data_IF_236349733654
#
_entry.id   IF_236349733654
#
_cell.length_a   1.000
_cell.length_b   1.000
_cell.length_c   1.000
_cell.angle_alpha   90.00
_cell.angle_beta   90.00
_cell.angle_gamma   90.00
#
_symmetry.space_group_name_H-M   'P 1'
#
loop_
_entity.id
_entity.type
_entity.pdbx_description
1 polymer ?
#
# COMPACT_ATOMS: atom_id res chain seq x y z
N UNK A 1 39.89 22.67 18.82
CA UNK A 1 39.70 22.43 17.30
C UNK A 1 38.19 22.44 16.84
N UNK A 2 37.86 23.02 15.70
CA UNK A 2 36.67 23.47 14.89
C UNK A 2 35.70 22.94 14.72
N UNK A 3 34.33 22.65 15.14
CA UNK A 3 33.50 22.40 14.59
C UNK A 3 32.13 23.11 15.61
N UNK A 4 31.08 23.91 14.65
CA UNK A 4 30.34 23.26 14.42
C UNK A 4 29.80 24.59 13.16
N UNK A 5 29.01 24.46 12.10
CA UNK A 5 28.05 24.54 11.81
C UNK A 5 27.28 26.07 11.20
N UNK A 6 27.27 26.92 10.60
CA UNK A 6 26.61 28.33 10.32
C UNK A 6 24.98 27.58 10.17
N UNK A 7 25.00 28.75 11.38
CA UNK A 7 23.12 29.23 11.34
C UNK A 7 22.69 29.71 10.37
N UNK A 8 21.66 29.21 9.63
CA UNK A 8 20.60 30.49 9.08
C UNK A 8 19.30 29.80 9.54
N UNK A 9 18.46 30.17 10.29
CA UNK A 9 17.01 30.46 10.57
C UNK A 9 16.32 31.20 10.03
N UNK A 10 15.19 30.61 9.60
CA UNK A 10 13.86 31.48 9.49
C UNK A 10 12.85 30.42 8.73
N UNK A 11 11.29 30.48 9.54
CA UNK A 11 10.55 31.01 9.97
C UNK A 11 9.13 30.24 10.30
N UNK A 12 8.70 30.45 11.56
CA UNK A 12 7.39 30.31 12.10
C UNK A 12 6.60 29.31 11.51
N UNK A 13 6.30 28.77 12.38
CA UNK A 13 5.05 29.48 13.60
C UNK A 13 4.60 28.01 14.41
N UNK A 14 4.98 28.53 15.61
CA UNK A 14 4.26 27.78 16.74
C UNK A 14 2.89 27.92 17.21
N UNK A 15 2.29 27.09 17.38
CA UNK A 15 1.14 26.75 18.40
C UNK A 15 1.62 25.50 19.30
N UNK A 16 2.07 26.11 20.72
CA UNK A 16 2.28 24.82 21.75
C UNK A 16 0.75 24.54 21.51
N UNK A 17 0.44 22.45 22.15
CA UNK A 17 -0.31 22.47 23.09
C UNK A 17 0.77 21.34 23.78
N UNK A 18 1.02 21.70 25.15
CA UNK A 18 1.96 21.14 25.92
C UNK A 18 0.82 20.74 26.50
N UNK A 19 0.41 18.96 26.76
CA UNK A 19 -0.12 18.13 27.46
C UNK A 19 0.58 17.06 26.87
N UNK A 20 1.40 16.80 28.25
CA UNK A 20 1.98 15.28 28.91
C UNK A 20 2.20 14.02 27.82
N UNK A 21 3.44 13.75 27.46
CA UNK A 21 4.05 12.17 26.86
C UNK A 21 3.27 11.59 25.64
N UNK A 22 3.34 12.17 24.50
CA UNK A 22 2.70 11.63 22.88
C UNK A 22 4.16 10.97 22.59
N UNK A 23 4.86 10.17 23.24
CA UNK A 23 5.83 9.14 22.35
C UNK A 23 5.10 9.33 20.97
N UNK A 24 4.74 9.90 19.74
CA UNK A 24 4.18 9.65 18.49
C UNK A 24 5.06 8.35 17.44
N UNK A 25 5.01 7.57 18.88
CA UNK A 25 5.17 5.94 17.87
C UNK A 25 3.75 5.45 17.30
N UNK A 26 2.63 6.56 16.20
CA UNK A 26 1.87 5.93 15.91
C UNK A 26 1.74 4.80 15.20
N UNK A 27 2.71 3.93 15.46
CA UNK A 27 2.96 2.94 14.74
C UNK A 27 1.46 1.96 14.77
N UNK A 28 0.35 2.24 13.92
CA UNK A 28 -0.44 1.81 12.90
C UNK A 28 -0.79 0.02 13.96
N UNK A 29 -1.22 -0.26 14.79
CA UNK A 29 -1.65 -1.48 15.51
C UNK A 29 -2.25 -1.82 14.83
N UNK A 30 -2.04 -2.86 13.26
CA UNK A 30 -2.93 -3.53 13.13
C UNK A 30 -3.49 -4.51 13.74
N UNK A 31 -4.01 -4.81 14.05
CA UNK A 31 -4.84 -5.61 15.15
C UNK A 31 -4.33 -6.84 14.87
N UNK A 32 -3.89 -7.75 15.79
CA UNK A 32 -3.09 -9.15 15.24
C UNK A 32 -4.46 -9.86 14.31
N UNK A 33 -5.74 -9.55 14.64
CA UNK A 33 -7.09 -10.10 14.20
C UNK A 33 -6.45 -9.74 12.42
N UNK A 34 -6.46 -8.31 12.35
CA UNK A 34 -6.73 -7.82 11.22
C UNK A 34 -5.39 -8.46 10.01
N UNK A 35 -4.22 -8.67 10.61
CA UNK A 35 -3.08 -8.91 10.30
C UNK A 35 -3.69 -10.75 9.93
N UNK A 36 -4.36 -11.93 10.54
CA UNK A 36 -4.78 -12.92 10.76
C UNK A 36 -6.05 -13.05 9.00
N UNK A 37 -6.32 -12.08 8.71
CA UNK A 37 -7.42 -11.99 8.15
C UNK A 37 -7.24 -11.78 6.36
N UNK A 38 -6.23 -10.83 6.90
CA UNK A 38 -5.18 -10.56 4.99
C UNK A 38 -4.42 -11.95 4.77
N UNK A 39 -3.61 -12.33 6.01
CA UNK A 39 -2.96 -13.83 6.19
C UNK A 39 -3.77 -14.85 5.35
N UNK A 40 -5.23 -14.75 5.89
CA UNK A 40 -5.78 -16.00 5.51
C UNK A 40 -6.94 -15.56 3.59
N UNK A 41 -6.81 -14.72 3.43
CA UNK A 41 -7.46 -14.03 2.60
C UNK A 41 -5.98 -14.42 1.38
N UNK A 42 -4.50 -14.19 1.59
CA UNK A 42 -3.34 -14.28 0.52
C UNK A 42 -3.37 -15.85 0.36
N UNK A 43 -3.70 -16.56 1.66
CA UNK A 43 -3.71 -18.32 1.36
C UNK A 43 -4.88 -18.74 0.39
N UNK A 44 -6.07 -17.99 0.62
CA UNK A 44 -7.48 -18.54 -0.64
C UNK A 44 -6.90 -17.97 -1.80
N UNK A 45 -6.02 -16.83 -1.85
CA UNK A 45 -5.16 -16.39 -3.57
C UNK A 45 -4.33 -17.29 -4.33
N UNK A 46 -3.37 -17.83 -2.63
CA UNK A 46 -1.97 -18.51 -3.59
C UNK A 46 -2.49 -19.77 -4.13
N UNK A 47 -3.80 -20.36 -3.71
CA UNK A 47 -4.38 -21.74 -4.74
C UNK A 47 -4.88 -21.61 -5.55
N UNK A 48 -5.75 -20.02 -5.89
CA UNK A 48 -6.74 -19.65 -6.99
C UNK A 48 -5.66 -18.66 -8.42
N UNK A 49 -4.53 -17.82 -7.74
CA UNK A 49 -4.44 -16.97 -8.57
C UNK A 49 -2.16 -17.17 -8.30
N UNK A 50 -2.00 -17.72 -8.02
CA UNK A 50 -0.35 -18.41 -8.13
C UNK A 50 0.81 -17.67 -6.44
N UNK A 51 1.67 -17.88 -6.94
CA UNK A 51 2.99 -16.98 -5.87
C UNK A 51 2.92 -15.34 -6.44
N UNK A 52 2.83 -15.27 -7.29
CA UNK A 52 2.83 -13.68 -7.07
C UNK A 52 1.41 -12.98 -6.53
N UNK A 53 0.60 -13.63 -6.69
CA UNK A 53 -0.61 -12.90 -5.88
C UNK A 53 -0.41 -12.91 -4.40
N UNK A 54 0.12 -14.79 -4.10
CA UNK A 54 0.28 -14.41 -2.64
C UNK A 54 1.27 -13.61 -1.97
N UNK A 55 2.44 -13.34 -2.99
CA UNK A 55 3.70 -12.21 -2.79
C UNK A 55 3.24 -10.43 -2.59
N UNK A 56 1.94 -9.90 -3.77
CA UNK A 56 1.24 -9.03 -3.22
C UNK A 56 0.63 -9.12 -2.54
N UNK A 57 -0.10 -9.95 -1.95
CA UNK A 57 -0.84 -9.92 -0.42
C UNK A 57 -0.40 -10.11 0.99
N UNK A 58 0.49 -10.49 1.04
CA UNK A 58 1.78 -10.55 1.71
C UNK A 58 2.58 -9.78 1.76
N UNK A 59 2.46 -8.72 1.07
CA UNK A 59 3.72 -7.40 0.98
C UNK A 59 2.75 -6.62 2.29
N UNK A 60 3.32 -6.22 3.23
CA UNK A 60 2.98 -5.66 4.35
C UNK A 60 3.49 -4.24 4.49
N UNK A 61 4.61 -3.87 3.56
CA UNK A 61 4.52 -2.18 2.91
C UNK A 61 3.85 -1.74 2.40
N UNK A 62 3.11 -2.55 1.01
CA UNK A 62 2.20 -2.53 0.34
C UNK A 62 1.13 -2.08 1.06
N UNK A 63 0.64 -3.13 2.04
CA UNK A 63 -1.01 -2.84 2.81
C UNK A 63 -0.83 -1.84 3.83
N UNK A 64 0.08 -1.53 4.13
CA UNK A 64 0.62 -1.17 5.32
C UNK A 64 0.29 1.15 4.28
N UNK A 65 0.94 0.55 3.09
CA UNK A 65 0.79 1.92 2.20
C UNK A 65 -0.88 2.13 1.97
N UNK A 66 -1.40 0.99 1.46
CA UNK A 66 -2.72 1.73 1.26
C UNK A 66 -3.66 1.69 2.22
N UNK A 67 -3.48 0.93 3.93
CA UNK A 67 -4.54 1.70 4.92
C UNK A 67 -4.05 2.86 5.30
N UNK A 68 -3.01 3.19 5.16
CA UNK A 68 -2.47 4.72 5.47
C UNK A 68 -3.17 6.01 4.61
N UNK A 69 -2.89 5.25 3.38
CA UNK A 69 -2.66 6.59 1.80
C UNK A 69 -4.85 6.50 1.94
N UNK A 70 -5.27 5.57 1.83
CA UNK A 70 -6.68 5.28 1.83
C UNK A 70 -7.32 5.61 3.38
N UNK A 71 -6.89 5.97 4.36
CA UNK A 71 -7.30 5.91 6.13
C UNK A 71 -8.48 4.87 5.98
N UNK A 72 -8.45 3.40 5.68
CA UNK A 72 -8.90 2.09 5.64
C UNK A 72 -8.75 1.56 6.99
N UNK A 73 -9.74 0.44 7.35
CA UNK A 73 -8.93 -0.84 7.73
C UNK A 73 -7.98 -1.63 7.19
N UNK A 74 -6.64 -2.23 7.41
CA UNK A 74 -6.35 -3.65 7.09
C UNK A 74 -7.20 -4.40 6.31
N UNK A 75 -8.40 -4.68 6.80
CA UNK A 75 -9.13 -5.53 6.32
C UNK A 75 -9.70 -5.02 4.89
N UNK A 76 -9.86 -3.95 4.88
CA UNK A 76 -10.47 -3.09 3.35
C UNK A 76 -9.48 -3.37 2.31
N UNK A 77 -8.42 -2.51 3.17
CA UNK A 77 -7.10 -3.20 1.98
C UNK A 77 -6.62 -4.27 1.32
N UNK A 78 -6.82 -5.61 2.06
CA UNK A 78 -6.98 -6.86 2.05
C UNK A 78 -7.35 -7.10 0.74
N UNK A 79 -8.66 -6.83 1.19
CA UNK A 79 -9.98 -7.28 0.14
C UNK A 79 -10.02 -6.34 -1.48
N UNK A 80 -9.74 -5.51 -0.92
CA UNK A 80 -9.11 -4.41 -2.32
C UNK A 80 -7.98 -5.55 -2.89
N UNK A 81 -6.90 -5.73 -2.89
CA UNK A 81 -5.60 -6.37 -3.03
C UNK A 81 -6.38 -7.89 -3.64
N UNK A 82 -7.18 -8.70 -2.91
CA UNK A 82 -7.34 -9.57 -3.14
C UNK A 82 -8.49 -9.64 -4.80
N UNK A 83 -9.42 -8.62 -4.53
CA UNK A 83 -10.03 -8.37 -6.16
C UNK A 83 -9.53 -7.96 -7.14
N UNK A 84 -7.98 -7.29 -6.75
CA UNK A 84 -6.90 -6.45 -7.92
C UNK A 84 -6.58 -7.89 -8.86
N UNK A 85 -6.14 -8.61 -7.31
CA UNK A 85 -5.42 -9.97 -8.19
C UNK A 85 -6.39 -11.13 -8.34
N UNK A 86 -7.62 -10.94 -8.31
CA UNK A 86 -8.36 -11.78 -9.40
C UNK A 86 -9.05 -11.22 -10.65
N UNK A 87 -8.26 -10.33 -11.15
CA UNK A 87 -8.75 -9.60 -12.33
C UNK A 87 -7.37 -10.01 -13.31
N UNK A 88 -7.81 -10.94 -14.47
CA UNK A 88 -7.26 -11.73 -15.32
C UNK A 88 -6.08 -10.89 -15.82
N UNK A 89 -6.28 -9.90 -16.00
CA UNK A 89 -5.27 -9.02 -16.44
C UNK A 89 -4.15 -8.33 -15.84
N UNK A 90 -4.74 -8.45 -14.29
CA UNK A 90 -3.39 -8.17 -13.24
C UNK A 90 -2.67 -9.42 -13.14
N UNK A 91 -3.36 -10.37 -13.23
CA UNK A 91 -2.50 -11.85 -13.29
C UNK A 91 -1.72 -12.29 -14.37
N UNK A 92 -2.11 -11.76 -15.55
CA UNK A 92 -1.45 -11.65 -16.97
C UNK A 92 -0.06 -10.96 -16.68
N UNK A 93 -0.33 -9.46 -16.34
CA UNK A 93 1.16 -8.76 -15.99
C UNK A 93 1.84 -9.02 -14.67
N UNK A 94 0.93 -9.85 -13.92
CA UNK A 94 2.07 -10.08 -12.70
C UNK A 94 3.35 -11.07 -13.57
N UNK A 95 2.46 -12.09 -14.30
CA UNK A 95 3.46 -13.04 -15.14
C UNK A 95 4.04 -12.57 -15.70
N UNK A 96 4.22 -11.70 -16.66
CA UNK A 96 5.01 -10.81 -17.56
C UNK A 96 5.84 -9.85 -16.99
N UNK A 97 5.24 -9.34 -15.98
CA UNK A 97 6.07 -7.97 -15.05
C UNK A 97 6.82 -7.97 -14.01
N UNK A 98 6.40 -9.20 -13.61
CA UNK A 98 6.85 -9.49 -12.17
C UNK A 98 5.95 -8.62 -10.91
N UNK A 99 5.99 -9.70 -9.62
CA UNK A 99 5.61 -8.59 -8.50
C UNK A 99 5.49 -7.37 -8.02
N UNK A 100 7.30 -6.90 -8.60
CA UNK A 100 7.55 -5.73 -8.02
C UNK A 100 6.78 -4.76 -8.57
N UNK A 101 7.02 -4.49 -9.81
CA UNK A 101 6.09 -3.54 -10.97
C UNK A 101 4.11 -3.52 -10.67
N UNK A 102 3.56 -4.77 -10.31
CA UNK A 102 2.26 -4.72 -9.83
C UNK A 102 2.08 -4.25 -8.42
N UNK A 103 3.01 -4.00 -7.76
CA UNK A 103 3.15 -3.36 -6.29
C UNK A 103 3.10 -2.03 -6.74
N UNK A 104 3.87 -1.97 -7.44
CA UNK A 104 3.98 0.19 -7.84
C UNK A 104 2.88 0.35 -8.32
N UNK A 105 2.73 -0.33 -9.42
CA UNK A 105 1.28 0.03 -9.83
C UNK A 105 0.32 0.40 -9.18
N UNK A 106 -0.28 -0.81 -8.49
CA UNK A 106 -1.14 -0.60 -7.19
C UNK A 106 -1.02 0.53 -6.36
N UNK A 107 0.08 0.94 -5.84
CA UNK A 107 -0.10 1.77 -5.29
C UNK A 107 0.46 3.07 -5.52
N UNK A 108 0.70 3.34 -6.78
CA UNK A 108 0.82 4.74 -7.29
C UNK A 108 -0.66 5.27 -8.08
N UNK A 109 -1.23 4.25 -8.67
CA UNK A 109 -2.96 3.99 -9.17
C UNK A 109 -3.85 4.97 -7.69
N UNK A 110 -3.59 3.96 -6.64
CA UNK A 110 -4.72 4.51 -5.50
C UNK A 110 -4.03 5.87 -4.88
N UNK A 111 -2.67 5.78 -4.87
CA UNK A 111 -2.28 7.43 -4.40
C UNK A 111 -2.99 8.49 -4.86
N UNK A 112 -3.05 7.99 -6.68
CA UNK A 112 -3.21 9.28 -7.97
C UNK A 112 -4.74 9.21 -7.30
N UNK A 113 -5.66 8.21 -7.25
CA UNK A 113 -6.85 8.56 -7.19
C UNK A 113 -7.54 8.82 -5.40
N UNK A 114 -6.62 9.38 -4.81
CA UNK A 114 -6.80 9.33 -4.02
C UNK A 114 -6.93 8.54 -2.30
N UNK A 115 -6.29 7.78 -2.38
CA UNK A 115 -6.42 6.69 -1.66
C UNK A 115 -8.07 5.61 -1.95
N UNK A 116 -8.69 5.64 -2.99
CA UNK A 116 -9.81 5.44 -3.25
C UNK A 116 -9.42 3.76 -3.44
N UNK A 117 -10.12 3.08 -2.75
CA UNK A 117 -10.30 1.10 -3.16
C UNK A 117 -11.35 0.81 -3.45
N UNK A 118 -12.05 0.88 -4.80
CA UNK A 118 -13.13 0.77 -5.38
C UNK A 118 -12.88 0.15 -6.72
N UNK A 119 -13.53 -0.42 -7.56
CA UNK A 119 -13.63 -1.27 -8.51
C UNK A 119 -13.22 -0.55 -9.76
N UNK A 120 -13.53 1.01 -9.84
CA UNK A 120 -12.94 2.05 -11.04
C UNK A 120 -11.22 2.26 -10.57
N UNK A 121 -10.87 2.15 -9.60
CA UNK A 121 -9.38 1.92 -9.28
C UNK A 121 -8.87 0.90 -9.75
N UNK A 122 -9.38 -0.47 -9.44
CA UNK A 122 -9.13 -2.00 -9.92
C UNK A 122 -8.74 -2.08 -11.61
N UNK A 123 -9.97 -1.25 -12.27
CA UNK A 123 -9.57 -1.03 -13.56
C UNK A 123 -8.74 -0.29 -14.22
N UNK A 124 -8.42 1.18 -13.39
CA UNK A 124 -6.42 1.66 -13.67
C UNK A 124 -5.83 0.97 -13.67
N UNK A 125 -5.68 0.34 -12.19
CA UNK A 125 -4.91 -0.48 -12.14
C UNK A 125 -4.70 -1.39 -13.72
N UNK A 126 -5.70 -2.21 -13.85
CA UNK A 126 -5.55 -3.16 -15.05
C UNK A 126 -4.95 -2.64 -16.09
N UNK A 127 -5.25 -1.43 -16.75
CA UNK A 127 -5.17 -0.63 -17.40
C UNK A 127 -3.52 -0.28 -17.53
N UNK A 128 -3.25 0.00 -16.59
CA UNK A 128 -1.77 0.66 -16.27
C UNK A 128 -0.62 -0.32 -16.65
N UNK A 129 -1.25 -1.42 -16.10
CA UNK A 129 -0.48 -2.80 -16.01
C UNK A 129 -0.23 -2.76 -17.76
N UNK A 130 -1.59 -3.15 -18.51
CA UNK A 130 -1.64 -3.36 -19.93
C UNK A 130 -0.43 -2.36 -20.54
N UNK A 131 -0.52 -1.32 -19.98
CA UNK A 131 0.21 -0.50 -21.00
C UNK A 131 2.01 -0.57 -20.65
N UNK A 132 2.23 -0.91 -19.64
CA UNK A 132 3.52 -1.55 -18.84
C UNK A 132 4.09 -2.73 -19.90
N UNK A 133 3.11 -3.51 -19.96
CA UNK A 133 3.22 -4.78 -20.85
C UNK A 133 3.60 -4.75 -22.26
N UNK A 134 2.70 -3.35 -23.43
CA UNK A 134 3.40 -3.05 -24.44
C UNK A 134 4.41 -2.64 -24.87
N UNK A 135 5.26 -2.32 -23.52
CA UNK A 135 6.09 -1.33 -23.39
C UNK A 135 8.19 -2.40 -23.59
#
# INVERSE_FOLDING_TARGET
MKKVLNTVILSTLVFCFALSGCSYQGQEIISDKEVEVVKEAGKQLGKLAGDVAQKVMEDEELQQALVSTAKVSASVAARFLQQVMQDPQVQEAASQLGDQVVQEVIQQVVTENGGNLNEAVISLIAEELKRRMAQ
#
